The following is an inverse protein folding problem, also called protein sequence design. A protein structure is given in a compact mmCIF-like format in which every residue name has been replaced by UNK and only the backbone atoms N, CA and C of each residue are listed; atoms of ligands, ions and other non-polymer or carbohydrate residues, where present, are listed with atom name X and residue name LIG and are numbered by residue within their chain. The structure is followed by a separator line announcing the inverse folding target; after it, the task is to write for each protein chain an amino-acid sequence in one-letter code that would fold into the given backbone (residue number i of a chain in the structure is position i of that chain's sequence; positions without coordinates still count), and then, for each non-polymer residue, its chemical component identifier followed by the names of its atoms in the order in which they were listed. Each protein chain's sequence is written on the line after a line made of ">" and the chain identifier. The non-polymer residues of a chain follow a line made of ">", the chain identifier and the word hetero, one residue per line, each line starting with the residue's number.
data_IF_374853016154
#
_entry.id   IF_374853016154
#
_cell.length_a   1.000
_cell.length_b   1.000
_cell.length_c   1.000
_cell.angle_alpha   90.00
_cell.angle_beta   90.00
_cell.angle_gamma   90.00
#
_symmetry.space_group_name_H-M   'P 1'
#
loop_
_entity.id
_entity.type
_entity.pdbx_description
1 polymer ?
#
# COMPACT_ATOMS: atom_id res chain seq x y z
N UNK A 1 23.77 -9.89 9.43
CA UNK A 1 23.62 -10.03 10.94
C UNK A 1 24.29 -9.30 11.11
N UNK A 2 23.99 -7.79 11.77
CA UNK A 2 24.38 -6.33 12.31
C UNK A 2 24.56 -6.85 13.80
N UNK A 3 26.21 -6.24 14.39
CA UNK A 3 27.09 -6.10 15.25
C UNK A 3 26.35 -6.62 16.82
N UNK A 4 24.86 -5.88 16.55
CA UNK A 4 24.08 -5.70 17.95
C UNK A 4 22.57 -6.51 17.87
N UNK A 5 22.14 -7.13 17.12
CA UNK A 5 21.68 -8.44 16.81
C UNK A 5 20.13 -7.63 16.35
N UNK A 6 20.16 -5.93 16.01
CA UNK A 6 19.16 -5.21 15.48
C UNK A 6 19.15 -5.34 14.07
N UNK A 7 17.94 -5.39 13.75
CA UNK A 7 17.35 -5.90 11.98
C UNK A 7 17.14 -4.61 11.43
N UNK A 8 18.24 -4.00 11.12
CA UNK A 8 18.14 -2.64 10.26
C UNK A 8 17.03 -2.29 9.63
N UNK A 9 16.39 -1.43 9.72
CA UNK A 9 14.59 -0.47 9.16
C UNK A 9 15.15 -0.78 8.23
N UNK A 10 14.43 -1.30 7.18
CA UNK A 10 14.77 -1.57 6.06
C UNK A 10 12.65 -0.94 5.32
N UNK A 11 12.87 -0.69 3.88
CA UNK A 11 11.33 0.14 3.28
C UNK A 11 11.45 -1.16 2.29
N UNK A 12 10.14 -1.68 2.22
CA UNK A 12 9.77 -2.72 1.39
C UNK A 12 8.61 -2.20 0.59
N UNK A 13 8.96 -2.25 -0.97
CA UNK A 13 7.78 -1.62 -1.83
C UNK A 13 6.67 -2.71 -1.70
N UNK A 14 5.24 -2.04 -1.77
CA UNK A 14 4.05 -3.08 -2.31
C UNK A 14 3.51 -2.57 -3.16
N UNK A 15 2.89 -3.41 -4.47
CA UNK A 15 2.56 -2.83 -5.56
C UNK A 15 0.85 -3.30 -5.61
N UNK A 16 0.40 -2.59 -5.96
CA UNK A 16 -1.11 -3.06 -6.48
C UNK A 16 -1.60 -2.71 -7.63
N UNK A 17 -2.98 -3.34 -8.32
CA UNK A 17 -3.59 -2.70 -9.32
C UNK A 17 -4.74 -3.12 -9.16
N UNK A 18 -5.79 -2.00 -9.72
CA UNK A 18 -7.27 -2.88 -9.09
C UNK A 18 -7.69 -1.45 -10.81
N UNK A 19 -9.12 -2.04 -10.90
CA UNK A 19 -10.06 -1.49 -12.28
C UNK A 19 -11.12 -0.75 -11.62
N UNK A 20 -11.24 0.78 -12.20
CA UNK A 20 -12.96 1.21 -12.24
C UNK A 20 -13.77 1.04 -12.89
N UNK A 21 -14.86 0.69 -12.29
CA UNK A 21 -16.28 0.53 -13.07
C UNK A 21 -16.52 1.34 -14.33
N UNK A 22 -16.22 2.73 -14.17
CA UNK A 22 -16.50 3.92 -14.61
C UNK A 22 -15.42 4.96 -15.03
N UNK A 23 -15.35 6.06 -15.42
CA UNK A 23 -14.09 7.01 -15.52
C UNK A 23 -15.14 8.09 -14.52
N UNK A 24 -15.38 7.65 -13.17
CA UNK A 24 -16.04 8.92 -12.17
C UNK A 24 -14.87 9.05 -11.26
N UNK A 25 -15.23 10.32 -10.62
CA UNK A 25 -14.22 10.40 -8.94
C UNK A 25 -14.85 9.38 -8.32
N UNK A 26 -16.36 9.07 -7.99
CA UNK A 26 -16.52 7.67 -7.01
C UNK A 26 -15.84 6.61 -7.38
N UNK A 27 -16.26 5.78 -8.32
CA UNK A 27 -16.00 4.40 -9.13
C UNK A 27 -14.44 4.53 -8.77
N UNK A 28 -13.76 5.64 -8.99
CA UNK A 28 -11.98 5.84 -9.25
C UNK A 28 -11.47 5.17 -7.33
N UNK A 29 -12.19 6.10 -6.60
CA UNK A 29 -11.80 6.38 -5.31
C UNK A 29 -12.53 5.08 -4.38
N UNK A 30 -13.58 4.09 -4.94
CA UNK A 30 -13.77 2.91 -4.05
C UNK A 30 -13.17 2.20 -4.63
N UNK A 31 -12.63 1.55 -6.05
CA UNK A 31 -11.76 1.16 -6.50
C UNK A 31 -10.33 0.98 -6.12
N UNK A 32 -9.81 2.10 -5.44
CA UNK A 32 -8.80 2.82 -5.07
C UNK A 32 -8.74 2.17 -3.51
N UNK A 33 -9.54 2.24 -2.74
CA UNK A 33 -9.82 2.16 -1.21
C UNK A 33 -9.97 0.67 -1.01
N UNK A 34 -11.06 -0.07 -1.99
CA UNK A 34 -11.06 -1.37 -1.54
C UNK A 34 -9.11 -1.83 -1.83
N UNK A 35 -8.75 -1.49 -2.80
CA UNK A 35 -6.82 -2.13 -3.68
C UNK A 35 -6.61 -1.78 -2.31
N UNK A 36 -6.25 -0.07 -1.87
CA UNK A 36 -5.75 0.04 -0.59
C UNK A 36 -5.34 -0.54 0.84
N UNK A 37 -7.01 -1.25 1.23
CA UNK A 37 -7.13 -1.84 2.41
C UNK A 37 -6.92 -3.27 2.01
N UNK A 38 -7.02 -3.71 1.10
CA UNK A 38 -6.62 -5.03 1.05
C UNK A 38 -5.37 -5.15 0.87
N UNK A 39 -4.51 -4.03 0.51
CA UNK A 39 -3.20 -4.65 0.24
C UNK A 39 -2.28 -4.18 2.13
N UNK A 40 -3.25 -3.58 3.01
CA UNK A 40 -3.03 -3.64 3.93
C UNK A 40 -3.38 -4.74 4.52
N UNK A 41 -4.54 -4.94 4.51
CA UNK A 41 -4.84 -6.04 5.35
C UNK A 41 -3.84 -7.31 5.07
N UNK A 42 -3.71 -7.72 3.78
CA UNK A 42 -2.58 -8.93 3.18
C UNK A 42 -1.35 -8.86 3.38
N UNK A 43 -0.71 -7.85 3.99
CA UNK A 43 0.49 -7.91 4.50
C UNK A 43 1.00 -6.88 6.07
N UNK A 44 -0.21 -6.77 6.89
CA UNK A 44 -0.60 -6.97 7.94
C UNK A 44 -0.02 -5.07 8.30
N UNK A 45 0.02 -4.09 7.47
CA UNK A 45 0.85 -3.20 7.75
C UNK A 45 -0.38 -2.27 8.64
N UNK A 46 0.51 -1.45 9.42
CA UNK A 46 -0.08 0.18 9.72
C UNK A 46 0.28 1.13 9.30
N UNK A 47 -0.69 2.15 9.17
CA UNK A 47 -0.10 3.74 8.81
C UNK A 47 0.55 4.01 8.85
N UNK A 48 1.59 3.89 9.89
CA UNK A 48 2.27 4.63 11.00
C UNK A 48 4.09 3.88 9.96
N UNK A 49 3.54 2.75 9.53
CA UNK A 49 4.46 1.95 8.98
C UNK A 49 4.89 2.58 7.66
N UNK A 50 3.81 2.72 7.02
CA UNK A 50 3.63 3.33 5.38
C UNK A 50 4.89 4.67 5.11
N UNK A 51 5.66 4.62 4.65
CA UNK A 51 6.52 5.98 4.58
C UNK A 51 6.12 6.96 3.09
N UNK A 52 5.75 6.16 2.51
CA UNK A 52 4.79 7.22 1.26
C UNK A 52 4.18 5.83 0.00
N UNK A 53 2.71 6.25 -0.65
CA UNK A 53 2.21 5.88 -1.91
C UNK A 53 2.23 6.48 -2.62
N UNK A 54 2.36 6.05 -4.08
CA UNK A 54 2.65 6.56 -5.85
C UNK A 54 1.17 5.83 -6.44
N UNK A 55 0.33 6.61 -6.87
CA UNK A 55 -0.49 6.21 -7.89
C UNK A 55 -0.32 6.52 -9.01
N UNK A 56 -0.96 5.61 -10.71
CA UNK A 56 -0.62 6.12 -11.26
C UNK A 56 -2.32 5.32 -11.81
N UNK A 57 -2.94 6.12 -13.34
CA UNK A 57 -3.79 5.09 -13.46
C UNK A 57 -3.19 5.72 -15.50
#
# INVERSE_FOLDING_TARGET
>A
MTANGERPLVCRGVRGATTASANTAEDILEATQEMVTALIELNDLSSDDIASAIFTT
#
